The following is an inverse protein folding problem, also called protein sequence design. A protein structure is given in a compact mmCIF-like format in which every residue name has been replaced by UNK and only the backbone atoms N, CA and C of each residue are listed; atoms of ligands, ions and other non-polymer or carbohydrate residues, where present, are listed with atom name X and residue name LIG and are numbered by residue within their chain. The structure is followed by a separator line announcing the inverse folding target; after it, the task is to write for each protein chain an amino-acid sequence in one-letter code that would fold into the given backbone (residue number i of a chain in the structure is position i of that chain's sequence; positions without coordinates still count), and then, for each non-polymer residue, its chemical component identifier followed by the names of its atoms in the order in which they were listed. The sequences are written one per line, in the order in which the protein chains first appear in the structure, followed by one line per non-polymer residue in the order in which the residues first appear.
data_IF_097963613610
#
_entry.id   IF_097963613610
#
_cell.length_a   1.000
_cell.length_b   1.000
_cell.length_c   1.000
_cell.angle_alpha   90.00
_cell.angle_beta   90.00
_cell.angle_gamma   90.00
#
_symmetry.space_group_name_H-M   'P 1'
#
loop_
_entity.id
_entity.type
_entity.pdbx_description
1 polymer ?
#
# COMPACT_ATOMS: atom_id res chain seq x y z
N UNK A 1 -8.03 -10.35 12.36
CA UNK A 1 -8.16 -9.26 11.94
C UNK A 1 -7.42 -8.51 10.90
N UNK A 2 -7.87 -7.53 9.89
CA UNK A 2 -7.21 -7.29 8.82
C UNK A 2 -6.14 -6.22 9.11
N UNK A 3 -5.05 -6.06 9.01
CA UNK A 3 -3.87 -5.16 9.37
C UNK A 3 -3.40 -3.74 8.38
N UNK A 4 -3.79 -3.41 9.14
CA UNK A 4 -3.54 -1.87 8.05
C UNK A 4 -2.69 -0.73 8.92
N UNK A 5 -1.52 -0.51 7.80
CA UNK A 5 -0.42 0.64 8.05
C UNK A 5 -0.79 1.76 7.44
N UNK A 6 -1.00 2.90 8.30
CA UNK A 6 -0.51 4.26 7.89
C UNK A 6 0.43 4.68 7.85
N UNK A 7 1.22 4.30 6.71
CA UNK A 7 2.26 5.34 6.81
C UNK A 7 2.91 6.55 5.97
N UNK A 8 3.48 7.41 6.69
CA UNK A 8 3.75 8.38 5.74
C UNK A 8 4.91 9.19 6.34
N UNK A 9 5.33 10.52 5.48
CA UNK A 9 6.42 11.61 6.09
C UNK A 9 5.63 12.55 6.77
N UNK A 10 6.41 13.48 7.54
CA UNK A 10 5.52 15.16 7.95
C UNK A 10 7.04 15.74 8.36
N UNK A 11 7.21 16.94 7.55
CA UNK A 11 8.28 17.94 8.38
C UNK A 11 7.85 18.81 9.40
N UNK A 12 6.46 19.23 8.95
CA UNK A 12 5.59 20.33 10.28
C UNK A 12 4.82 19.80 10.28
N UNK A 13 4.03 19.02 10.86
CA UNK A 13 3.22 17.74 11.46
C UNK A 13 1.76 17.62 10.73
N UNK A 14 1.75 18.18 9.99
CA UNK A 14 0.42 18.13 9.33
C UNK A 14 -0.01 16.92 8.39
N UNK A 15 0.92 16.31 7.71
CA UNK A 15 0.75 15.07 7.60
C UNK A 15 0.51 13.53 8.86
N UNK A 16 1.25 14.35 9.80
CA UNK A 16 0.86 13.42 11.30
C UNK A 16 -0.45 13.60 11.31
N UNK A 17 -0.95 15.35 11.71
CA UNK A 17 -2.20 15.11 11.81
C UNK A 17 -3.08 14.33 11.13
N UNK A 18 -3.00 14.56 9.87
CA UNK A 18 -3.91 13.39 9.06
C UNK A 18 -3.61 11.88 8.89
N UNK A 19 -2.75 11.56 9.16
CA UNK A 19 -2.59 10.13 9.62
C UNK A 19 -3.16 10.10 11.01
N UNK A 20 -3.08 10.36 11.97
CA UNK A 20 -3.92 10.42 13.04
C UNK A 20 -5.49 10.33 12.67
N UNK A 21 -5.83 11.65 11.81
CA UNK A 21 -7.59 11.32 11.54
C UNK A 21 -7.86 10.21 10.63
N UNK A 22 -6.76 9.72 9.47
CA UNK A 22 -6.99 8.61 8.51
C UNK A 22 -6.81 7.53 9.73
N UNK A 23 -6.47 6.69 10.61
CA UNK A 23 -6.28 6.10 11.81
C UNK A 23 -7.43 6.09 12.27
N UNK A 24 -8.01 7.29 13.02
CA UNK A 24 -9.18 7.45 14.06
C UNK A 24 -9.91 6.71 12.61
N UNK A 25 -10.18 7.21 11.16
CA UNK A 25 -11.54 6.50 10.37
C UNK A 25 -11.29 4.75 10.70
N UNK A 26 -10.36 4.73 10.24
CA UNK A 26 -9.64 2.98 10.53
C UNK A 26 -10.31 2.36 11.23
N UNK A 27 -9.51 2.94 12.47
CA UNK A 27 -10.16 2.64 13.79
C UNK A 27 -11.75 2.15 14.19
N UNK A 28 -12.77 2.72 13.34
CA UNK A 28 -14.00 3.14 13.72
C UNK A 28 -14.20 1.35 13.26
N UNK A 29 -13.83 0.66 12.34
CA UNK A 29 -13.81 -0.03 11.53
C UNK A 29 -13.70 -1.67 12.44
N UNK A 30 -14.81 -2.40 12.50
CA UNK A 30 -14.86 -3.56 13.35
C UNK A 30 -13.94 -5.06 12.31
N UNK A 31 -12.71 -5.81 13.58
CA UNK A 31 -11.35 -6.56 12.78
C UNK A 31 -10.71 -6.00 12.31
N UNK A 32 -10.41 -4.37 12.28
CA UNK A 32 -9.00 -3.58 11.71
C UNK A 32 -8.21 -3.30 12.73
N UNK A 33 -6.89 -3.76 12.47
CA UNK A 33 -5.56 -3.56 13.27
C UNK A 33 -5.06 -2.35 12.92
N UNK A 34 -4.96 -1.01 13.45
CA UNK A 34 -4.15 0.13 12.94
C UNK A 34 -2.90 0.62 13.18
N UNK A 35 -2.48 0.49 12.70
CA UNK A 35 -0.82 0.62 13.07
C UNK A 35 -0.63 2.15 12.75
N UNK A 36 0.34 2.88 13.03
CA UNK A 36 0.97 4.19 12.48
C UNK A 36 2.48 4.34 12.08
N UNK A 37 3.05 4.63 11.59
CA UNK A 37 4.92 4.53 11.21
C UNK A 37 4.88 5.53 10.45
N UNK A 38 6.46 5.85 10.63
CA UNK A 38 6.70 6.91 9.60
C UNK A 38 7.87 6.21 8.88
N UNK A 39 7.70 7.07 7.70
CA UNK A 39 9.39 6.86 7.31
C UNK A 39 10.81 7.61 8.08
N UNK A 40 11.91 7.08 7.61
CA UNK A 40 12.86 7.82 7.97
C UNK A 40 13.16 9.05 7.46
N UNK A 41 13.85 10.08 8.37
CA UNK A 41 14.10 11.41 7.89
C UNK A 41 15.53 11.02 7.16
N UNK A 42 15.64 11.98 6.16
CA UNK A 42 17.19 11.73 5.51
C UNK A 42 17.83 12.99 5.76
N UNK A 43 17.12 14.10 5.74
CA UNK A 43 17.84 15.73 6.37
C UNK A 43 18.84 14.87 7.71
N UNK A 44 19.54 15.29 7.52
CA UNK A 44 21.12 15.63 9.11
C UNK A 44 20.17 15.56 10.08
N UNK A 45 19.98 15.67 11.33
CA UNK A 45 19.04 16.08 12.43
C UNK A 45 19.57 17.48 12.82
N UNK A 46 20.87 17.84 12.91
CA UNK A 46 20.98 19.48 13.13
C UNK A 46 20.35 20.42 11.76
N UNK A 47 19.71 20.01 10.98
CA UNK A 47 19.67 20.77 9.43
C UNK A 47 17.84 20.62 9.97
N UNK A 48 17.45 19.27 10.51
CA UNK A 48 15.84 19.23 10.54
C UNK A 48 15.61 19.99 11.61
N UNK A 49 16.48 20.15 12.65
CA UNK A 49 16.11 20.95 13.84
C UNK A 49 16.20 22.64 13.16
N UNK A 50 16.96 22.68 12.90
CA UNK A 50 17.49 24.04 12.68
C UNK A 50 15.57 24.91 11.49
N UNK A 51 15.53 24.00 10.61
CA UNK A 51 14.71 24.14 9.83
C UNK A 51 13.50 24.20 10.64
N UNK A 52 13.04 23.92 11.67
CA UNK A 52 11.66 24.32 12.37
C UNK A 52 10.81 22.80 12.33
N UNK A 53 11.67 21.51 11.68
CA UNK A 53 11.32 20.36 11.87
C UNK A 53 10.88 20.07 12.90
N UNK A 54 9.67 19.00 13.18
CA UNK A 54 8.53 18.74 14.01
C UNK A 54 9.03 17.56 14.63
N UNK A 55 9.77 17.11 15.91
CA UNK A 55 9.96 15.97 16.41
C UNK A 55 8.43 15.25 16.61
N UNK A 56 8.65 13.46 16.21
CA UNK A 56 7.20 12.64 16.04
C UNK A 56 7.47 11.62 16.84
N UNK A 57 6.74 10.76 17.50
CA UNK A 57 6.81 9.92 18.57
C UNK A 57 6.45 8.23 17.72
N UNK A 58 5.67 8.58 16.82
CA UNK A 58 5.43 7.45 16.06
C UNK A 58 7.01 6.45 15.40
N UNK A 59 6.99 5.95 15.07
CA UNK A 59 7.94 4.62 15.02
C UNK A 59 8.25 4.73 13.82
N UNK A 60 9.49 4.69 13.46
CA UNK A 60 10.00 4.26 12.09
C UNK A 60 10.08 2.98 11.39
N UNK A 61 9.37 2.85 10.27
CA UNK A 61 8.74 1.69 9.19
C UNK A 61 10.28 1.27 8.54
N UNK A 62 10.41 0.43 8.25
CA UNK A 62 11.44 -0.95 7.55
C UNK A 62 10.56 -0.87 6.64
N UNK A 63 11.28 -1.26 5.17
CA UNK A 63 10.69 -1.73 4.20
C UNK A 63 10.36 -2.80 4.16
N UNK A 64 10.62 -3.89 4.71
CA UNK A 64 10.34 -5.39 4.45
C UNK A 64 9.06 -5.68 5.32
N UNK A 65 8.76 -4.90 6.15
CA UNK A 65 7.46 -4.57 7.00
C UNK A 65 6.10 -4.39 6.33
N UNK A 66 6.21 -3.89 5.19
CA UNK A 66 4.90 -3.17 4.44
C UNK A 66 4.32 -4.38 4.29
N UNK A 67 4.95 -5.85 3.58
CA UNK A 67 4.68 -7.22 3.31
C UNK A 67 3.83 -7.53 4.62
N UNK A 68 3.30 -7.11 6.38
CA UNK A 68 2.80 -7.41 6.75
C UNK A 68 1.40 -7.15 7.67
N UNK A 69 1.34 -6.31 6.24
CA UNK A 69 -0.32 -5.36 6.27
C UNK A 69 -0.68 -5.72 5.17
N UNK A 70 -2.28 -6.27 5.11
CA UNK A 70 -3.57 -6.06 4.24
C UNK A 70 -3.74 -4.85 3.31
N UNK A 71 -3.12 -3.33 4.30
CA UNK A 71 -3.94 -2.41 3.82
C UNK A 71 -2.82 -1.87 3.86
N UNK A 72 -1.78 -0.53 3.18
CA UNK A 72 -1.25 0.41 3.34
C UNK A 72 -1.93 1.90 3.09
N UNK A 73 -1.38 2.52 3.81
CA UNK A 73 -1.98 4.00 3.06
C UNK A 73 -0.89 4.98 3.52
N UNK A 74 -0.54 6.05 2.39
CA UNK A 74 0.56 6.64 2.23
C UNK A 74 0.10 7.96 1.90
N UNK A 75 1.01 8.33 3.21
CA UNK A 75 0.89 10.07 3.79
C UNK A 75 2.16 10.57 3.30
N UNK A 76 1.92 11.65 2.28
CA UNK A 76 3.39 12.67 2.10
C UNK A 76 3.12 14.19 1.95
N UNK A 77 3.61 15.17 2.19
CA UNK A 77 3.45 16.45 2.10
C UNK A 77 4.23 16.85 0.50
N UNK A 78 3.46 17.27 -0.96
CA UNK A 78 4.72 17.61 -1.66
C UNK A 78 5.75 18.24 -1.66
N UNK A 79 6.18 18.08 -3.03
CA UNK A 79 7.55 18.49 -3.65
C UNK A 79 7.29 18.82 -4.64
N UNK A 80 6.81 19.92 -4.85
CA UNK A 80 6.46 20.58 -6.70
C UNK A 80 5.80 19.37 -7.23
N UNK A 81 4.83 18.63 -6.87
CA UNK A 81 3.91 18.23 -7.20
C UNK A 81 3.93 16.47 -7.13
N UNK A 82 5.20 16.14 -6.52
CA UNK A 82 5.46 15.04 -6.45
C UNK A 82 5.60 14.40 -4.68
N UNK A 83 5.56 13.21 -4.57
CA UNK A 83 6.34 13.23 -2.89
C UNK A 83 7.09 13.75 -2.40
N UNK A 84 7.32 13.73 -1.34
CA UNK A 84 8.14 14.12 -0.43
C UNK A 84 9.94 13.09 -0.90
N UNK A 85 10.59 13.42 -1.15
CA UNK A 85 12.44 12.96 -0.81
C UNK A 85 12.39 11.51 0.19
N UNK A 86 12.35 11.78 1.45
CA UNK A 86 12.32 10.97 1.98
C UNK A 86 11.55 9.86 1.85
N UNK A 87 10.01 10.20 1.27
CA UNK A 87 8.92 8.62 0.98
C UNK A 87 9.60 8.16 -0.35
N UNK A 88 10.30 8.77 -0.97
CA UNK A 88 11.18 8.66 -2.34
C UNK A 88 11.88 7.35 -1.88
N UNK A 89 12.84 7.78 -1.14
CA UNK A 89 13.85 7.31 -0.33
C UNK A 89 13.48 5.96 0.06
N UNK A 90 12.78 5.71 0.72
CA UNK A 90 11.71 4.95 1.62
C UNK A 90 10.98 3.27 -0.22
N UNK A 91 10.49 3.97 -0.52
CA UNK A 91 10.05 3.41 -1.53
C UNK A 91 11.12 2.70 -2.70
N UNK A 92 12.04 3.37 -2.62
CA UNK A 92 13.21 2.91 -3.57
C UNK A 92 13.92 1.19 -2.66
N UNK A 93 13.85 1.47 -1.66
CA UNK A 93 14.51 0.15 -0.48
C UNK A 93 13.50 -0.81 -0.75
N UNK A 94 12.46 -0.98 -1.22
CA UNK A 94 11.28 -1.85 -1.50
C UNK A 94 11.95 -2.88 -2.73
N UNK A 95 12.59 -2.63 -3.07
CA UNK A 95 12.98 -3.26 -4.42
C UNK A 95 12.77 -4.87 -4.15
N UNK A 96 13.14 -5.53 -3.08
CA UNK A 96 13.31 -6.79 -2.52
C UNK A 96 11.35 -6.90 -2.46
N UNK A 97 10.32 -6.45 -1.69
CA UNK A 97 9.38 -6.97 -2.18
C UNK A 97 8.83 -6.64 -3.33
N UNK A 98 9.23 -5.77 -4.38
CA UNK A 98 8.54 -5.82 -5.52
C UNK A 98 9.36 -7.22 -6.61
N UNK A 99 10.53 -7.73 -6.13
CA UNK A 99 10.77 -8.81 -6.84
C UNK A 99 10.01 -9.86 -6.18
N UNK A 100 9.43 -10.17 -4.93
CA UNK A 100 8.99 -11.49 -4.47
C UNK A 100 7.43 -11.38 -5.09
N UNK A 101 6.99 -9.77 -5.64
CA UNK A 101 5.54 -9.97 -5.63
C UNK A 101 4.84 -9.75 -4.10
N UNK A 102 5.50 -9.23 -3.01
CA UNK A 102 4.71 -9.37 -1.65
C UNK A 102 3.89 -8.51 -1.84
N UNK A 103 3.63 -7.36 -2.38
CA UNK A 103 2.63 -6.27 -2.11
C UNK A 103 1.34 -6.46 -3.38
N UNK A 104 1.51 -7.43 -3.66
CA UNK A 104 0.47 -7.54 -5.05
C UNK A 104 -0.66 -8.10 -4.40
N UNK A 105 -1.75 -7.23 -4.91
CA UNK A 105 -3.30 -7.86 -4.80
C UNK A 105 -3.58 -10.01 -5.02
N UNK A 106 -3.17 -9.82 -6.40
CA UNK A 106 -3.21 -11.80 -6.86
C UNK A 106 -1.71 -11.81 -7.17
N UNK A 107 -1.52 -12.71 -6.48
CA UNK A 107 0.34 -13.13 -6.88
C UNK A 107 0.33 -13.74 -8.67
N UNK A 108 -0.58 -14.01 -8.99
CA UNK A 108 -0.17 -14.06 -10.56
C UNK A 108 -0.19 -13.10 -11.00
N UNK A 109 -0.82 -12.14 -10.61
CA UNK A 109 -0.35 -10.41 -11.45
C UNK A 109 1.12 -10.35 -11.40
N UNK A 110 1.78 -10.85 -10.81
CA UNK A 110 3.40 -10.80 -10.87
C UNK A 110 3.62 -11.63 -12.07
N UNK A 111 3.04 -12.76 -12.15
CA UNK A 111 4.00 -13.60 -13.02
C UNK A 111 3.96 -13.45 -14.70
N UNK A 112 4.94 -13.06 -15.36
CA UNK A 112 4.81 -12.92 -16.87
C UNK A 112 5.59 -13.88 -17.84
N UNK A 113 5.30 -15.37 -16.97
CA UNK A 113 5.85 -16.51 -17.98
C UNK A 113 4.80 -16.49 -19.28
N UNK A 114 3.65 -16.20 -18.82
CA UNK A 114 2.71 -16.98 -19.83
C UNK A 114 1.54 -15.42 -20.40
N UNK A 115 0.72 -15.79 -21.55
CA UNK A 115 -0.03 -14.83 -21.81
C UNK A 115 -1.10 -15.42 -20.72
N UNK A 116 -1.75 -13.82 -20.48
CA UNK A 116 -2.62 -13.97 -19.23
C UNK A 116 -3.32 -12.31 -19.15
N UNK A 117 -4.61 -12.15 -18.43
CA UNK A 117 -5.06 -11.10 -18.11
C UNK A 117 -5.23 -10.99 -17.04
N UNK A 118 -5.33 -9.56 -16.04
CA UNK A 118 -5.64 -9.36 -14.92
C UNK A 118 -4.78 -8.28 -15.15
N UNK A 119 -5.47 -7.30 -14.09
CA UNK A 119 -4.72 -6.11 -14.05
C UNK A 119 -4.53 -5.64 -12.81
N UNK A 120 -4.02 -4.86 -12.28
CA UNK A 120 -4.19 -3.77 -10.72
C UNK A 120 -5.57 -3.20 -10.77
N UNK A 121 -5.66 -3.09 -11.97
CA UNK A 121 -7.50 -2.52 -12.07
C UNK A 121 -8.53 -3.31 -11.58
N UNK A 122 -8.61 -4.50 -11.85
CA UNK A 122 -9.34 -5.95 -11.56
C UNK A 122 -9.18 -7.26 -12.81
N UNK A 123 -9.59 -8.40 -12.39
CA UNK A 123 -9.85 -9.25 -13.23
C UNK A 123 -10.20 -9.07 -15.05
N UNK A 124 -9.13 -9.69 -15.94
CA UNK A 124 -9.28 -9.61 -17.15
C UNK A 124 -9.12 -11.18 -17.75
N UNK A 125 -9.57 -11.28 -18.96
CA UNK A 125 -9.26 -12.76 -19.68
C UNK A 125 -9.15 -12.12 -21.06
N UNK A 126 -7.67 -13.09 -22.03
CA UNK A 126 -7.95 -12.72 -23.08
C UNK A 126 -7.93 -13.90 -23.94
N UNK A 127 -9.21 -13.69 -24.94
CA UNK A 127 -10.13 -14.78 -25.75
C UNK A 127 -9.70 -15.24 -26.65
N UNK A 128 -8.45 -14.26 -27.14
CA UNK A 128 -7.91 -14.72 -29.10
C UNK A 128 -8.51 -14.18 -29.78
N UNK A 129 -8.06 -14.14 -31.22
CA UNK A 129 -8.94 -13.36 -31.97
C UNK A 129 -9.84 -13.93 -32.42
N UNK A 130 -10.56 -15.65 -32.65
CA UNK A 130 -11.16 -15.82 -32.63
C UNK A 130 -12.56 -16.51 -31.45
N UNK A 131 -12.04 -15.98 -30.19
CA UNK A 131 -12.67 -16.33 -29.10
C UNK A 131 -12.83 -17.68 -28.61
N UNK A 132 -12.06 -18.59 -28.75
CA UNK A 132 -11.71 -20.44 -28.91
C UNK A 132 -10.92 -20.21 -27.40
N UNK A 133 -10.15 -19.16 -26.85
CA UNK A 133 -9.58 -19.14 -25.57
C UNK A 133 -10.57 -19.05 -24.09
N UNK A 134 -10.32 -20.22 -23.40
CA UNK A 134 -11.35 -20.17 -22.15
C UNK A 134 -10.38 -19.66 -21.46
N UNK A 135 -11.04 -18.69 -20.18
CA UNK A 135 -9.98 -18.07 -19.09
C UNK A 135 -8.87 -19.00 -18.69
N UNK A 136 -7.50 -18.93 -18.31
CA UNK A 136 -6.61 -19.53 -17.51
C UNK A 136 -6.88 -19.74 -16.09
N UNK A 137 -6.34 -20.77 -15.45
CA UNK A 137 -6.69 -20.81 -13.75
C UNK A 137 -6.11 -19.81 -12.94
N UNK A 138 -4.55 -19.00 -13.78
CA UNK A 138 -4.60 -17.51 -13.08
C UNK A 138 -5.48 -16.32 -13.39
N UNK A 139 -5.96 -16.16 -14.58
CA UNK A 139 -7.01 -15.79 -14.61
C UNK A 139 -8.08 -15.72 -13.83
N UNK A 140 -8.84 -17.21 -13.75
CA UNK A 140 -9.75 -17.40 -12.23
C UNK A 140 -9.56 -16.80 -11.42
N UNK A 141 -8.16 -17.45 -10.71
CA UNK A 141 -7.60 -17.00 -9.73
C UNK A 141 -7.45 -15.65 -9.27
N UNK A 142 -6.99 -14.58 -10.02
CA UNK A 142 -7.36 -13.18 -9.94
C UNK A 142 -8.73 -12.58 -9.60
N UNK A 143 -9.50 -13.50 -10.84
CA UNK A 143 -11.13 -13.18 -10.60
C UNK A 143 -12.06 -13.63 -9.16
N UNK A 144 -11.52 -14.99 -8.88
CA UNK A 144 -11.84 -15.13 -7.38
C UNK A 144 -11.45 -14.19 -6.04
N UNK A 145 -10.08 -13.81 -6.48
CA UNK A 145 -9.70 -13.14 -5.09
C UNK A 145 -9.82 -11.53 -5.88
N UNK A 146 -10.36 -10.91 -6.44
CA UNK A 146 -11.30 -9.90 -6.57
C UNK A 146 -12.47 -10.29 -6.02
N UNK A 147 -13.38 -11.03 -5.93
CA UNK A 147 -15.13 -11.03 -5.34
C UNK A 147 -14.71 -11.87 -3.99
N UNK A 148 -13.47 -12.18 -3.44
CA UNK A 148 -13.31 -12.40 -1.88
C UNK A 148 -13.00 -10.96 -1.71
N UNK A 149 -11.98 -9.98 -2.00
CA UNK A 149 -11.88 -8.79 -1.26
C UNK A 149 -12.88 -8.03 -1.38
N UNK A 150 -13.67 -7.70 -2.63
CA UNK A 150 -14.90 -6.90 -2.59
C UNK A 150 -16.02 -7.46 -1.90
N UNK A 151 -16.14 -8.60 -1.38
CA UNK A 151 -17.05 -9.03 -0.96
C UNK A 151 -16.85 -8.83 0.56
N UNK A 152 -15.48 -9.10 1.27
CA UNK A 152 -15.04 -8.79 2.31
C UNK A 152 -15.17 -7.13 2.70
N UNK A 153 -15.05 -6.39 1.92
CA UNK A 153 -15.23 -4.70 2.17
C UNK A 153 -16.43 -4.95 2.53
N UNK A 154 -17.41 -5.29 1.41
CA UNK A 154 -18.61 -4.94 1.24
C UNK A 154 -19.27 -5.37 3.20
N UNK A 155 -19.13 -6.79 3.62
CA UNK A 155 -19.65 -7.28 4.89
C UNK A 155 -19.06 -6.57 5.79
N UNK A 156 -18.04 -5.98 5.56
CA UNK A 156 -17.01 -5.00 6.51
C UNK A 156 -18.02 -3.63 6.68
N UNK A 157 -18.37 -3.14 5.49
CA UNK A 157 -19.22 -1.52 5.49
C UNK A 157 -20.84 -2.02 5.95
N UNK A 158 -21.74 -3.08 5.67
CA UNK A 158 -22.69 -3.49 5.56
C UNK A 158 -23.25 -4.46 6.57
N UNK A 159 -22.29 -5.12 7.24
CA UNK A 159 -22.64 -6.09 7.68
C UNK A 159 -22.56 -5.88 9.34
#
# INVERSE_FOLDING_TARGET
MAKILVLYYSMYGHIETMAHAVAEGAKKVDGAEVIIKRVPETMPPEIFAKAGGKTQNAPVATPQELADYDAIIFGTPTRFGNMSGQMRTFLDQTGGLWASGSLYAAQELFDVSQVRGGTPYGATTIAGGDGSRQPSQEELSIARYQGEYVAGLAVKLNG
#
